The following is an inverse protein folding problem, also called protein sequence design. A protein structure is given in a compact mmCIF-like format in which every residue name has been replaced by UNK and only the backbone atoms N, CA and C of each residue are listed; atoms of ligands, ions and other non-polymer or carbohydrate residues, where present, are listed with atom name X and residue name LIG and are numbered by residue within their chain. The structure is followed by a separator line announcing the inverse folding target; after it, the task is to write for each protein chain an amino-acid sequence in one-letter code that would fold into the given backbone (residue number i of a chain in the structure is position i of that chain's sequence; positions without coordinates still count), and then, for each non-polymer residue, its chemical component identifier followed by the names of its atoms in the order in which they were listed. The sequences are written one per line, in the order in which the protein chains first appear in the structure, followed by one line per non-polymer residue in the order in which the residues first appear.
data_IF_776466545916
#
_entry.id   IF_776466545916
#
_cell.length_a   1.000
_cell.length_b   1.000
_cell.length_c   1.000
_cell.angle_alpha   90.00
_cell.angle_beta   90.00
_cell.angle_gamma   90.00
#
_symmetry.space_group_name_H-M   'P 1'
#
loop_
_entity.id
_entity.type
_entity.pdbx_description
1 polymer ?
#
# COMPACT_ATOMS: atom_id res chain seq x y z
N UNK A 1 -2.67 -26.45 13.78
CA UNK A 1 -1.62 -25.57 13.21
C UNK A 1 -2.76 -24.73 12.38
N UNK A 2 -2.36 -23.59 12.69
CA UNK A 2 -2.80 -22.77 11.21
C UNK A 2 -2.36 -22.15 10.34
N UNK A 3 -3.11 -21.84 9.72
CA UNK A 3 -2.44 -21.91 8.16
C UNK A 3 -1.48 -21.51 7.65
N UNK A 4 -0.49 -20.73 8.50
CA UNK A 4 1.08 -20.83 8.67
C UNK A 4 1.72 -21.75 8.87
N UNK A 5 1.42 -22.32 9.64
CA UNK A 5 2.19 -23.66 10.53
C UNK A 5 3.09 -23.51 11.21
N UNK A 6 2.62 -22.05 12.02
CA UNK A 6 3.52 -21.40 12.95
C UNK A 6 2.92 -21.49 14.39
N UNK A 7 3.36 -21.56 15.54
CA UNK A 7 1.93 -21.16 16.68
C UNK A 7 1.78 -19.68 17.00
N UNK A 8 1.23 -19.09 15.87
CA UNK A 8 0.47 -18.12 15.88
C UNK A 8 -1.10 -18.02 15.96
N UNK A 9 -1.83 -18.66 16.89
CA UNK A 9 -3.16 -18.92 17.01
C UNK A 9 -3.39 -17.95 18.22
N UNK A 10 -3.85 -17.57 18.55
CA UNK A 10 -4.57 -16.14 19.36
C UNK A 10 -3.82 -15.17 19.92
N UNK A 11 -2.89 -14.77 18.92
CA UNK A 11 -2.20 -13.72 18.52
C UNK A 11 -2.32 -12.73 17.66
N UNK A 12 -2.50 -11.58 17.87
CA UNK A 12 -3.11 -10.44 17.19
C UNK A 12 -2.08 -9.75 16.75
N UNK A 13 -1.64 -9.35 14.98
CA UNK A 13 -0.25 -9.14 14.59
C UNK A 13 -1.05 -7.14 13.32
N UNK A 14 -0.10 -6.77 13.61
CA UNK A 14 -0.57 -5.48 12.48
C UNK A 14 0.34 -6.12 11.21
N UNK A 15 -0.53 -5.97 10.30
CA UNK A 15 -0.31 -6.39 8.61
C UNK A 15 -0.02 -4.58 8.25
N UNK A 16 0.83 -4.20 7.55
CA UNK A 16 1.27 -2.91 6.43
C UNK A 16 2.17 -2.89 5.58
N UNK A 17 2.10 -1.95 4.56
CA UNK A 17 3.56 -1.80 3.85
C UNK A 17 4.40 -2.34 4.81
N UNK A 18 5.55 -2.37 3.96
CA UNK A 18 7.10 -2.33 4.26
C UNK A 18 7.60 -1.02 5.32
N UNK A 19 6.95 0.17 4.74
CA UNK A 19 7.01 1.46 5.38
C UNK A 19 5.80 2.32 5.42
N UNK A 20 5.96 3.13 6.42
CA UNK A 20 4.40 4.55 5.76
C UNK A 20 5.36 5.23 4.46
N UNK A 21 4.34 5.75 4.03
CA UNK A 21 4.84 6.97 3.09
C UNK A 21 3.13 8.55 3.64
N UNK A 22 4.40 9.57 2.71
CA UNK A 22 3.67 10.65 2.82
C UNK A 22 2.92 11.08 1.32
N UNK A 23 2.26 12.11 1.29
CA UNK A 23 1.04 12.77 0.46
C UNK A 23 1.74 12.85 -0.16
N UNK A 24 3.06 14.29 0.18
CA UNK A 24 3.60 14.90 -0.24
C UNK A 24 4.90 14.22 -1.37
N UNK A 25 5.28 12.99 -0.88
CA UNK A 25 5.70 12.16 -2.04
C UNK A 25 5.05 11.28 -2.92
N UNK A 26 3.94 10.57 -2.56
CA UNK A 26 2.91 9.94 -3.16
C UNK A 26 2.61 10.74 -4.50
N UNK A 27 1.80 11.66 -4.45
CA UNK A 27 1.49 12.57 -5.17
C UNK A 27 1.88 13.02 -6.44
N UNK A 28 2.91 13.50 -5.82
CA UNK A 28 4.22 14.02 -7.26
C UNK A 28 4.82 12.84 -7.75
N UNK A 29 5.12 11.94 -7.12
CA UNK A 29 5.55 10.63 -7.94
C UNK A 29 4.05 10.08 -8.97
N UNK A 30 2.75 9.91 -8.43
CA UNK A 30 1.37 9.68 -9.25
C UNK A 30 1.67 10.46 -10.21
N UNK A 31 1.55 11.83 -10.05
CA UNK A 31 1.30 12.85 -11.24
C UNK A 31 2.37 12.93 -12.11
N UNK A 32 3.66 12.16 -11.83
CA UNK A 32 4.69 12.40 -12.94
C UNK A 32 4.72 11.22 -13.78
N UNK A 33 3.79 10.02 -13.36
CA UNK A 33 4.07 8.87 -14.40
C UNK A 33 2.96 9.05 -14.79
N UNK A 34 1.69 10.03 -14.52
CA UNK A 34 0.97 10.33 -15.54
C UNK A 34 0.55 11.45 -16.24
N UNK A 35 1.56 11.92 -16.66
CA UNK A 35 1.76 13.38 -16.99
C UNK A 35 0.50 13.99 -16.89
N UNK A 36 0.58 14.54 -15.54
CA UNK A 36 -0.57 15.40 -15.11
C UNK A 36 -0.29 16.62 -14.36
N UNK A 37 -0.94 17.34 -14.40
CA UNK A 37 -0.24 18.32 -13.17
C UNK A 37 -0.84 18.14 -11.64
N UNK A 38 -0.01 18.46 -10.87
CA UNK A 38 -0.74 18.26 -9.40
C UNK A 38 -0.95 19.80 -8.41
N UNK A 39 -1.67 19.72 -7.49
CA UNK A 39 -1.64 20.99 -7.06
C UNK A 39 -1.81 20.63 -5.07
N UNK A 40 -0.63 21.73 -4.62
CA UNK A 40 -0.70 21.34 -2.88
C UNK A 40 -1.59 22.43 -2.23
N UNK A 41 -2.61 22.19 -1.65
CA UNK A 41 -3.41 22.06 -0.64
C UNK A 41 -3.68 22.28 0.63
N UNK A 42 -3.11 22.99 1.54
CA UNK A 42 -3.18 22.58 2.95
C UNK A 42 -4.56 23.58 3.58
N UNK A 43 -5.32 22.88 3.67
CA UNK A 43 -6.90 22.63 4.42
C UNK A 43 -6.43 23.30 5.67
N UNK A 44 -7.19 24.55 6.21
CA UNK A 44 -7.18 25.16 7.53
C UNK A 44 -8.66 24.40 7.95
N UNK A 45 -8.25 24.29 9.28
CA UNK A 45 -8.91 23.63 10.08
C UNK A 45 -8.80 21.52 9.94
N UNK A 46 -7.84 21.49 9.07
CA UNK A 46 -7.55 19.65 8.49
C UNK A 46 -6.43 19.27 9.52
N UNK A 47 -6.67 18.25 10.24
CA UNK A 47 -5.31 17.90 10.92
C UNK A 47 -5.12 16.34 10.39
N UNK A 48 -4.20 16.52 9.16
CA UNK A 48 -3.63 15.21 8.71
C UNK A 48 -3.58 14.24 9.58
N UNK A 49 -3.55 13.26 9.07
CA UNK A 49 -3.20 12.20 9.85
C UNK A 49 -2.31 11.31 9.77
N UNK A 50 -1.29 11.12 10.50
CA UNK A 50 0.11 10.55 10.99
C UNK A 50 0.10 9.41 11.52
N UNK A 51 0.36 8.20 11.13
CA UNK A 51 0.53 6.94 11.57
C UNK A 51 1.09 6.09 11.03
N UNK A 52 1.60 4.99 11.80
CA UNK A 52 3.22 4.21 11.36
C UNK A 52 2.68 2.67 12.31
N UNK A 53 2.63 1.58 11.61
CA UNK A 53 2.42 0.22 12.34
C UNK A 53 3.67 -0.52 12.54
N UNK A 54 3.85 -0.81 13.85
CA UNK A 54 4.53 -2.37 14.09
C UNK A 54 4.19 -3.24 13.89
N UNK A 55 5.01 -3.53 12.84
CA UNK A 55 4.76 -4.96 11.98
C UNK A 55 6.08 -5.87 12.39
N UNK A 56 6.92 -5.67 13.20
CA UNK A 56 8.10 -6.10 13.75
C UNK A 56 7.40 -7.47 14.73
N UNK A 57 6.35 -7.49 15.23
CA UNK A 57 6.16 -8.94 16.01
C UNK A 57 5.97 -10.07 14.42
N UNK A 58 5.42 -9.34 13.21
CA UNK A 58 4.61 -10.47 12.20
C UNK A 58 6.21 -10.77 11.82
N UNK A 59 7.15 -9.73 11.41
CA UNK A 59 8.47 -9.92 11.29
C UNK A 59 9.30 -11.25 12.31
N UNK A 60 9.19 -11.03 13.13
CA UNK A 60 9.81 -12.04 14.06
C UNK A 60 9.73 -13.18 14.41
N UNK A 61 7.99 -13.86 14.21
CA UNK A 61 7.28 -14.56 14.57
C UNK A 61 7.30 -15.91 13.06
N UNK A 62 6.81 -14.82 11.71
CA UNK A 62 6.19 -16.17 10.98
C UNK A 62 7.17 -15.60 9.50
N UNK A 63 7.79 -14.67 10.18
CA UNK A 63 8.84 -13.73 9.11
C UNK A 63 8.29 -13.43 7.72
N UNK A 64 7.22 -12.25 8.23
CA UNK A 64 6.12 -11.37 7.82
C UNK A 64 7.41 -10.30 6.70
N UNK A 65 7.40 -10.27 5.33
CA UNK A 65 8.06 -9.36 4.49
C UNK A 65 7.34 -8.83 3.32
N UNK A 66 6.90 -7.68 3.76
CA UNK A 66 5.40 -7.00 2.89
C UNK A 66 6.55 -6.76 1.88
N UNK A 67 6.25 -7.06 0.23
CA UNK A 67 7.44 -6.29 -0.57
C UNK A 67 6.57 -4.89 -1.27
N UNK A 68 4.87 -4.53 -1.20
CA UNK A 68 4.68 -3.55 -2.10
C UNK A 68 4.36 -2.53 -0.86
N UNK A 69 4.93 -1.57 -1.47
CA UNK A 69 5.32 0.12 -0.56
C UNK A 69 3.67 0.55 -2.03
N UNK A 70 3.81 1.84 -1.42
CA UNK A 70 3.03 2.69 -2.74
C UNK A 70 3.22 3.05 -3.90
N UNK A 71 4.52 3.44 -4.02
CA UNK A 71 5.13 3.17 -4.94
C UNK A 71 5.26 2.13 -6.27
N UNK A 72 5.35 0.84 -5.44
CA UNK A 72 5.29 -0.21 -6.78
C UNK A 72 3.89 -0.24 -6.83
N UNK A 73 2.76 0.13 -5.89
CA UNK A 73 1.37 -0.48 -5.89
C UNK A 73 1.20 0.80 -6.95
N UNK A 74 1.45 1.88 -7.16
CA UNK A 74 1.35 3.18 -8.21
C UNK A 74 1.87 2.25 -9.58
N UNK A 75 3.15 1.76 -9.98
CA UNK A 75 3.37 1.40 -10.84
C UNK A 75 2.52 -0.12 -11.51
N UNK A 76 2.08 -0.78 -10.38
CA UNK A 76 1.56 -1.74 -10.75
C UNK A 76 0.37 -1.53 -11.29
N UNK A 77 -0.39 -0.25 -10.44
CA UNK A 77 -2.06 -0.40 -11.05
C UNK A 77 -2.11 0.83 -12.41
N UNK A 78 -0.77 1.59 -12.82
CA UNK A 78 -0.55 2.28 -14.11
C UNK A 78 -0.33 0.99 -15.16
N UNK A 79 0.46 0.10 -15.30
CA UNK A 79 0.61 -0.97 -16.19
C UNK A 79 -0.41 -1.46 -16.20
N UNK A 80 -1.38 -2.16 -15.21
CA UNK A 80 -2.60 -2.76 -15.32
C UNK A 80 -3.40 -2.11 -16.00
N UNK A 81 -4.00 -0.74 -15.92
CA UNK A 81 -4.63 0.58 -16.75
C UNK A 81 -4.14 0.08 -18.31
N UNK A 82 -2.66 0.22 -18.33
CA UNK A 82 -2.20 0.30 -19.36
C UNK A 82 -2.38 -1.24 -20.13
N UNK A 83 -2.81 -2.20 -19.93
CA UNK A 83 -3.14 -3.44 -20.07
C UNK A 83 -2.69 -4.73 -20.27
N UNK A 84 -1.14 -4.55 -19.03
CA UNK A 84 -0.48 -5.52 -18.18
C UNK A 84 -1.25 -6.40 -17.47
N UNK A 85 -1.21 -7.64 -17.60
CA UNK A 85 -1.64 -8.50 -16.74
C UNK A 85 -1.29 -8.79 -15.19
N UNK A 86 -1.18 -7.80 -14.35
CA UNK A 86 -0.09 -7.55 -13.36
C UNK A 86 -0.71 -8.51 -12.12
N UNK A 87 -1.77 -9.82 -12.23
CA UNK A 87 -2.23 -10.81 -11.20
C UNK A 87 -3.04 -9.88 -10.03
N UNK A 88 -3.27 -8.47 -10.26
CA UNK A 88 -4.25 -7.86 -10.00
C UNK A 88 -5.47 -7.74 -10.00
N UNK A 89 -6.40 -8.21 -9.10
CA UNK A 89 -7.82 -8.79 -9.40
C UNK A 89 -8.39 -7.03 -9.08
N UNK A 90 -9.45 -6.95 -10.53
CA UNK A 90 -10.12 -5.71 -9.87
C UNK A 90 -10.74 -5.81 -8.53
N UNK A 91 -11.86 -4.67 -7.52
CA UNK A 91 -12.17 -4.56 -7.08
C UNK A 91 -13.70 -4.19 -7.58
N UNK A 92 -13.83 -3.92 -8.71
CA UNK A 92 -15.33 -3.82 -9.39
C UNK A 92 -14.86 -4.51 -10.45
N UNK A 93 -16.04 -5.53 -10.85
CA UNK A 93 -16.33 -6.38 -12.25
C UNK A 93 -16.05 -5.49 -13.14
N UNK A 94 -15.45 -5.98 -14.56
CA UNK A 94 -15.25 -4.82 -15.58
C UNK A 94 -16.94 -4.61 -16.17
N UNK A 95 -16.81 -3.33 -16.81
CA UNK A 95 -18.39 -2.72 -17.21
C UNK A 95 -18.85 -3.97 -18.24
N UNK A 96 -19.86 -4.76 -18.73
CA UNK A 96 -20.08 -5.59 -19.74
C UNK A 96 -20.70 -4.67 -21.01
#
# INVERSE_FOLDING_TARGET
TAALNKPVAGEVYQLAAPQPYTWEEAIPYLADKLGVPYIDISLAGNTPTFYEFDISKGRRHFGYTPQWDIFRMIDDAIAMRDGADGGVIPTYGQPI
#
